data_IF_382627261611
#
_entry.id   IF_382627261611
#
_cell.length_a   1.000
_cell.length_b   1.000
_cell.length_c   1.000
_cell.angle_alpha   90.00
_cell.angle_beta   90.00
_cell.angle_gamma   90.00
#
_symmetry.space_group_name_H-M   'P 1'
#
loop_
_entity.id
_entity.type
_entity.pdbx_description
1 polymer ?
#
# COMPACT_ATOMS: atom_id res chain seq x y z
N UNK A 1 19.55 3.95 -10.48
CA UNK A 1 19.78 3.51 -9.15
C UNK A 1 20.57 2.15 -8.83
N UNK A 2 21.42 2.06 -8.65
CA UNK A 2 22.19 0.95 -9.28
C UNK A 2 21.92 -0.27 -7.98
N UNK A 3 21.56 -1.54 -8.25
CA UNK A 3 21.80 -2.85 -7.26
C UNK A 3 22.75 -2.69 -6.18
N UNK A 4 24.19 -2.06 -6.49
CA UNK A 4 25.43 -2.35 -5.78
C UNK A 4 25.15 -0.96 -4.49
N UNK A 5 24.57 0.00 -4.91
CA UNK A 5 24.39 1.03 -3.91
C UNK A 5 23.48 1.26 -2.62
N UNK A 6 22.69 -0.25 -3.54
CA UNK A 6 21.57 -0.05 -2.01
C UNK A 6 21.97 -1.21 -1.12
N UNK A 7 23.31 -2.21 -1.58
CA UNK A 7 23.76 -3.41 -1.07
C UNK A 7 24.38 -2.12 0.18
N UNK A 8 25.60 -1.47 -0.40
CA UNK A 8 26.62 -0.76 0.17
C UNK A 8 25.51 -0.22 1.31
N UNK A 9 24.54 0.78 0.94
CA UNK A 9 23.91 1.30 2.36
C UNK A 9 23.57 0.71 3.32
N UNK A 10 22.90 -0.71 2.76
CA UNK A 10 22.43 -1.24 4.22
C UNK A 10 23.46 -1.72 4.86
N UNK A 11 24.57 -2.25 4.60
CA UNK A 11 25.93 -2.23 5.74
C UNK A 11 26.06 -1.21 5.87
N UNK A 12 26.02 -0.38 5.77
CA UNK A 12 26.43 0.84 6.51
C UNK A 12 25.06 1.64 7.68
N UNK A 13 23.87 1.12 7.63
CA UNK A 13 22.82 1.61 8.27
C UNK A 13 22.99 0.09 9.59
N UNK A 14 23.26 -1.21 9.02
CA UNK A 14 23.38 -2.35 10.01
C UNK A 14 24.84 -1.79 11.20
N UNK A 15 25.80 -1.21 10.26
CA UNK A 15 27.08 -1.23 11.43
C UNK A 15 26.59 0.14 12.20
N UNK A 16 26.08 1.24 12.01
CA UNK A 16 25.32 1.92 12.78
C UNK A 16 24.44 1.82 13.58
N UNK A 17 23.38 0.93 13.36
CA UNK A 17 22.53 0.41 14.52
C UNK A 17 22.99 -0.68 15.35
N UNK A 18 24.60 -1.49 14.64
CA UNK A 18 24.99 -2.02 15.69
C UNK A 18 26.03 -0.96 16.70
N UNK A 19 26.46 0.12 16.26
CA UNK A 19 26.98 1.11 17.42
C UNK A 19 26.45 1.65 18.44
N UNK A 20 25.19 1.96 17.62
CA UNK A 20 23.29 2.31 18.57
C UNK A 20 22.99 1.72 19.47
N UNK A 21 23.40 0.73 19.57
CA UNK A 21 22.52 -0.32 20.74
C UNK A 21 21.17 -0.46 19.65
N UNK A 22 20.65 -0.27 18.18
CA UNK A 22 19.62 -0.13 17.80
C UNK A 22 19.07 -1.21 17.00
N UNK A 23 19.79 -2.33 17.71
CA UNK A 23 19.43 -3.72 16.67
C UNK A 23 18.18 -4.53 17.53
N UNK A 24 17.12 -5.03 16.65
CA UNK A 24 16.22 -6.06 17.45
C UNK A 24 16.31 -7.48 16.02
N UNK A 25 16.70 -8.69 16.89
CA UNK A 25 16.05 -9.81 16.03
C UNK A 25 15.19 -10.61 16.35
N UNK A 26 14.94 -10.54 15.41
CA UNK A 26 13.45 -11.61 15.22
C UNK A 26 13.16 -13.05 14.69
N UNK A 27 13.17 -14.25 15.71
CA UNK A 27 12.87 -15.12 15.18
C UNK A 27 11.99 -15.79 15.33
N UNK A 28 11.42 -16.40 13.64
CA UNK A 28 9.94 -16.46 13.78
C UNK A 28 10.15 -18.69 13.57
N UNK A 29 9.44 -18.89 14.35
CA UNK A 29 9.39 -20.67 14.63
C UNK A 29 8.12 -20.88 13.76
N UNK A 30 8.12 -22.61 13.15
CA UNK A 30 7.21 -22.94 12.94
C UNK A 30 7.12 -24.81 13.01
N UNK A 31 6.51 -25.40 12.93
CA UNK A 31 6.27 -26.72 13.06
C UNK A 31 6.53 -27.45 11.45
N UNK A 32 6.32 -26.52 10.06
CA UNK A 32 6.97 -27.68 8.66
C UNK A 32 7.89 -26.53 8.19
N UNK A 33 8.64 -26.52 7.24
CA UNK A 33 9.26 -25.69 6.19
C UNK A 33 8.41 -25.15 5.56
N UNK A 34 7.23 -25.65 5.46
CA UNK A 34 6.31 -24.54 4.05
C UNK A 34 5.95 -23.18 5.37
N UNK A 35 4.95 -23.72 6.40
CA UNK A 35 4.73 -22.41 7.57
C UNK A 35 5.48 -21.71 8.12
N UNK A 36 7.19 -21.92 8.14
CA UNK A 36 7.74 -21.33 8.57
C UNK A 36 8.18 -20.36 7.49
N UNK A 37 8.35 -20.35 6.21
CA UNK A 37 8.95 -19.75 4.69
C UNK A 37 7.01 -18.41 4.97
N UNK A 38 6.20 -18.98 5.07
CA UNK A 38 5.03 -18.60 4.84
C UNK A 38 5.03 -17.12 6.38
N UNK A 39 5.35 -17.89 7.23
CA UNK A 39 5.18 -16.73 8.16
C UNK A 39 6.26 -15.99 8.27
N UNK A 40 7.41 -16.31 8.08
CA UNK A 40 8.80 -15.24 7.65
C UNK A 40 8.25 -14.38 6.67
N UNK A 41 7.82 -14.49 5.68
CA UNK A 41 7.24 -13.72 4.76
C UNK A 41 6.31 -12.44 5.45
N UNK A 42 5.58 -13.01 5.92
CA UNK A 42 4.58 -12.27 6.70
C UNK A 42 4.46 -11.20 7.21
N UNK A 43 6.00 -11.70 8.27
CA UNK A 43 6.74 -10.95 9.06
C UNK A 43 7.26 -9.78 8.28
N UNK A 44 7.94 -10.23 7.06
CA UNK A 44 8.82 -9.12 6.66
C UNK A 44 7.58 -8.24 5.87
N UNK A 45 6.87 -8.62 5.17
CA UNK A 45 5.74 -7.33 4.93
C UNK A 45 5.42 -6.54 6.12
N UNK A 46 4.73 -7.34 7.20
CA UNK A 46 4.48 -6.13 8.23
C UNK A 46 6.15 -5.32 8.66
N UNK A 47 7.11 -5.59 8.49
CA UNK A 47 8.63 -4.73 8.85
C UNK A 47 8.53 -3.85 7.89
N UNK A 48 7.81 -4.22 6.46
CA UNK A 48 8.07 -3.38 5.44
C UNK A 48 6.57 -2.19 5.53
N UNK A 49 5.65 -2.99 5.99
CA UNK A 49 4.49 -1.62 6.03
C UNK A 49 4.27 -1.05 7.00
N UNK A 50 5.62 -1.15 8.25
CA UNK A 50 5.94 -0.43 9.50
C UNK A 50 7.06 1.09 9.22
N UNK A 51 7.85 0.04 8.31
CA UNK A 51 8.86 1.21 7.55
C UNK A 51 8.10 2.38 7.19
N UNK A 52 7.42 1.72 5.78
CA UNK A 52 6.31 2.81 5.08
C UNK A 52 5.42 3.55 5.54
N UNK A 53 5.18 3.41 7.20
CA UNK A 53 4.35 4.03 7.70
C UNK A 53 4.61 5.41 8.19
N UNK A 54 6.11 4.71 8.72
CA UNK A 54 7.36 5.98 9.47
C UNK A 54 7.41 6.89 9.02
N UNK A 55 7.74 6.95 7.50
CA UNK A 55 8.21 7.58 6.59
C UNK A 55 7.59 8.49 5.95
N UNK A 56 5.79 7.83 5.61
CA UNK A 56 4.96 8.49 4.65
C UNK A 56 3.63 8.81 5.38
N UNK A 57 3.62 8.56 6.59
CA UNK A 57 2.62 8.34 7.64
C UNK A 57 1.74 7.04 7.59
N UNK A 58 0.63 7.51 7.78
CA UNK A 58 -0.64 6.60 7.79
C UNK A 58 -2.39 7.04 6.94
N UNK A 59 -2.52 6.24 5.87
CA UNK A 59 -4.42 6.91 5.59
C UNK A 59 -4.85 5.35 6.52
N UNK A 60 -6.16 5.95 5.56
CA UNK A 60 -7.13 4.61 5.84
C UNK A 60 -7.32 3.65 4.53
N UNK A 61 -7.12 2.35 5.17
CA UNK A 61 -6.86 1.26 4.32
C UNK A 61 -8.08 0.82 3.58
N UNK A 62 -8.24 -0.42 3.56
CA UNK A 62 -9.91 -1.21 2.73
C UNK A 62 -9.80 -0.44 1.15
N UNK A 63 -9.18 0.28 0.98
CA UNK A 63 -9.21 1.11 -0.67
C UNK A 63 -9.77 2.26 -0.09
N UNK A 64 -10.37 2.65 0.88
CA UNK A 64 -11.46 3.90 1.46
C UNK A 64 -10.65 4.98 0.58
N UNK A 65 -9.14 4.82 0.69
CA UNK A 65 -8.87 6.34 0.76
C UNK A 65 -8.51 6.49 -0.58
N UNK A 66 -8.38 5.62 -1.69
CA UNK A 66 -8.69 5.65 -2.94
C UNK A 66 -10.46 6.07 -3.62
N UNK A 67 -10.87 5.59 -3.12
CA UNK A 67 -11.74 6.08 -3.40
C UNK A 67 -12.30 7.65 -2.69
N UNK A 68 -11.74 7.66 -1.57
CA UNK A 68 -11.65 9.40 -1.25
C UNK A 68 -10.92 10.43 -2.13
N UNK A 69 -9.52 9.89 -2.84
CA UNK A 69 -9.31 10.41 -4.07
C UNK A 69 -9.81 10.47 -5.16
N UNK A 70 -10.63 9.16 -5.46
CA UNK A 70 -11.36 9.70 -6.74
C UNK A 70 -12.16 10.69 -6.85
N UNK A 71 -13.24 11.34 -5.53
CA UNK A 71 -13.94 12.20 -5.98
C UNK A 71 -13.71 13.71 -6.23
N UNK A 72 -11.75 13.89 -5.76
CA UNK A 72 -11.15 14.94 -5.83
C UNK A 72 -10.65 15.34 -7.39
N UNK A 73 -10.92 13.75 -8.44
CA UNK A 73 -10.50 13.93 -9.47
C UNK A 73 -11.46 14.58 -10.82
N UNK A 74 -12.52 14.84 -10.15
CA UNK A 74 -13.41 16.13 -10.79
C UNK A 74 -13.08 17.30 -10.76
N UNK A 75 -12.78 17.51 -9.57
CA UNK A 75 -12.34 18.84 -9.45
C UNK A 75 -11.25 19.42 -10.61
N UNK A 76 -9.91 17.94 -10.58
CA UNK A 76 -9.08 18.15 -11.63
C UNK A 76 -9.39 18.08 -12.74
N UNK A 77 -10.63 18.00 -13.37
CA UNK A 77 -10.99 17.37 -14.37
C UNK A 77 -11.60 18.99 -15.08
N UNK A 78 -12.20 19.51 -14.10
CA UNK A 78 -12.71 21.10 -14.79
C UNK A 78 -11.03 21.37 -15.20
N UNK A 79 -10.33 21.61 -14.61
CA UNK A 79 -9.31 21.93 -14.84
C UNK A 79 -8.62 21.44 -16.40
N UNK A 80 -9.20 20.92 -16.53
CA UNK A 80 -8.42 20.36 -18.03
C UNK A 80 -8.70 20.46 -19.17
N UNK A 81 -7.58 21.02 -20.25
CA UNK A 81 -8.19 21.85 -21.66
C UNK A 81 -8.16 20.75 -22.59
N UNK A 82 -7.46 19.99 -22.41
CA UNK A 82 -7.73 18.60 -23.65
C UNK A 82 -8.90 17.67 -23.23
N UNK A 83 -9.45 17.45 -23.93
CA UNK A 83 -10.31 15.85 -24.16
C UNK A 83 -9.86 14.93 -23.69
N UNK A 84 -9.01 14.42 -24.32
CA UNK A 84 -7.97 13.32 -24.52
C UNK A 84 -7.41 13.28 -22.22
N UNK A 85 -7.33 14.25 -22.08
CA UNK A 85 -6.80 14.43 -20.56
C UNK A 85 -7.68 14.23 -19.85
N UNK A 86 -9.18 14.63 -20.24
CA UNK A 86 -10.51 14.25 -19.62
C UNK A 86 -10.90 13.31 -19.31
N UNK A 87 -11.10 12.42 -20.62
CA UNK A 87 -11.33 10.64 -20.65
C UNK A 87 -10.06 9.95 -19.90
N UNK A 88 -8.89 10.72 -20.08
CA UNK A 88 -7.75 9.64 -18.96
C UNK A 88 -8.02 10.26 -17.62
N UNK A 89 -8.32 11.10 -16.94
CA UNK A 89 -8.93 11.50 -15.77
C UNK A 89 -9.81 10.94 -15.44
N UNK A 90 -11.35 10.32 -16.17
CA UNK A 90 -12.38 9.29 -15.89
C UNK A 90 -11.91 7.86 -15.94
N UNK A 91 -10.60 7.61 -16.74
CA UNK A 91 -10.15 6.40 -16.29
C UNK A 91 -9.71 6.34 -15.43
N UNK A 92 -8.48 6.75 -14.42
CA UNK A 92 -8.34 6.93 -13.05
C UNK A 92 -9.41 7.04 -12.24
N UNK A 93 -10.42 7.93 -12.22
CA UNK A 93 -11.48 7.70 -11.16
C UNK A 93 -12.07 5.88 -11.14
N UNK A 94 -12.12 5.79 -11.86
CA UNK A 94 -12.96 4.18 -12.36
C UNK A 94 -11.82 2.98 -12.02
N UNK A 95 -10.44 3.48 -11.87
CA UNK A 95 -9.33 2.30 -11.65
C UNK A 95 -8.88 2.04 -10.04
N UNK A 96 -9.64 4.02 -9.50
CA UNK A 96 -8.98 3.79 -8.11
C UNK A 96 -10.27 2.90 -7.24
N UNK A 97 -11.66 2.64 -7.48
CA UNK A 97 -12.48 2.42 -7.31
C UNK A 97 -12.30 0.51 -7.35
N UNK A 98 -11.39 -0.26 -8.23
CA UNK A 98 -11.41 -1.32 -8.15
C UNK A 98 -11.18 -1.87 -7.09
N UNK A 99 -10.11 -1.70 -6.71
CA UNK A 99 -9.22 -2.36 -5.32
C UNK A 99 -10.01 -2.53 -4.12
N UNK A 100 -10.81 -1.27 -3.60
CA UNK A 100 -12.05 -1.84 -2.76
C UNK A 100 -13.16 -3.03 -3.12
N UNK A 101 -13.66 -2.58 -4.79
CA UNK A 101 -14.79 -3.78 -5.12
C UNK A 101 -14.10 -4.98 -5.18
N UNK A 102 -12.67 -5.22 -5.40
CA UNK A 102 -11.95 -6.63 -5.35
C UNK A 102 -11.74 -7.32 -3.76
N UNK A 103 -11.59 -6.35 -2.87
CA UNK A 103 -11.83 -6.71 -1.55
C UNK A 103 -13.00 -6.97 -1.11
N UNK A 104 -14.29 -6.23 -1.41
CA UNK A 104 -15.94 -6.72 -1.19
C UNK A 104 -15.96 -8.24 -2.03
N UNK A 105 -15.66 -8.15 -3.14
CA UNK A 105 -16.29 -9.72 -3.97
C UNK A 105 -15.28 -10.61 -2.80
N UNK A 106 -13.69 -10.50 -2.96
CA UNK A 106 -13.19 -11.60 -2.41
C UNK A 106 -14.06 -12.19 -0.67
N UNK A 107 -14.40 -11.06 -0.12
CA UNK A 107 -15.22 -11.09 1.19
C UNK A 107 -17.17 -11.24 1.13
N UNK A 108 -17.44 -11.66 -0.29
CA UNK A 108 -18.21 -12.31 -0.58
C UNK A 108 -19.60 -11.38 -0.85
N UNK A 109 -19.50 -9.92 -0.76
CA UNK A 109 -20.59 -8.67 -0.31
C UNK A 109 -20.48 -8.09 -2.19
N UNK A 110 -21.55 -7.31 -1.95
CA UNK A 110 -21.89 -6.67 -3.60
C UNK A 110 -20.49 -5.63 -3.47
N UNK A 111 -19.97 -5.11 -4.03
CA UNK A 111 -18.82 -4.50 -4.36
C UNK A 111 -19.56 -2.76 -4.51
N UNK A 112 -20.84 -2.61 -5.09
CA UNK A 112 -21.27 -1.48 -6.12
C UNK A 112 -21.79 -1.11 -4.16
N UNK A 113 -22.70 -1.83 -3.30
CA UNK A 113 -23.10 -1.72 -2.56
C UNK A 113 -22.11 -0.75 -1.48
N UNK A 114 -21.24 -1.54 -0.91
CA UNK A 114 -20.25 -1.05 -0.66
C UNK A 114 -19.82 0.43 -0.74
N UNK A 115 -19.09 0.55 -2.49
CA UNK A 115 -18.55 1.71 -2.78
C UNK A 115 -19.36 2.82 -2.29
N UNK A 116 -20.71 2.86 -2.69
CA UNK A 116 -21.75 3.65 -2.54
C UNK A 116 -21.93 4.00 -1.14
N UNK A 117 -21.82 3.11 -0.21
CA UNK A 117 -22.15 3.20 1.26
C UNK A 117 -20.74 4.27 1.96
N UNK A 118 -19.38 3.64 1.36
CA UNK A 118 -18.28 4.42 1.69
C UNK A 118 -17.87 6.05 1.07
N UNK A 119 -18.47 6.26 -0.41
CA UNK A 119 -18.77 7.35 -0.86
C UNK A 119 -19.79 8.34 -0.14
N UNK A 120 -20.78 7.60 0.56
CA UNK A 120 -22.14 8.65 1.13
C UNK A 120 -21.54 9.12 2.36
N UNK A 121 -20.10 8.85 3.07
CA UNK A 121 -19.52 9.07 4.26
C UNK A 121 -18.45 10.09 4.06
#
# INVERSE_FOLDING_TARGET
MNRVEKFQKKIFDERIARLSSGIAILQVGAQTVIELKDKQLRAEDALNAIKAAIEEGVVVGGGCCLLRLSTKIDSVREGLDNEEQRIGADILKRALAYPTRQIAKNAGVNGNTVINKVSSY
#
